data_IF_223349851259
#
_entry.id   IF_223349851259
#
_cell.length_a   1.000
_cell.length_b   1.000
_cell.length_c   1.000
_cell.angle_alpha   90.00
_cell.angle_beta   90.00
_cell.angle_gamma   90.00
#
_symmetry.space_group_name_H-M   'P 1'
#
loop_
_entity.id
_entity.type
_entity.pdbx_description
1 polymer ?
#
# COMPACT_ATOMS: atom_id res chain seq x y z
N UNK A 1 26.30 -38.77 2.29
CA UNK A 1 27.23 -37.63 1.35
C UNK A 1 26.34 -36.81 1.17
N UNK A 2 26.78 -35.79 2.00
CA UNK A 2 26.61 -34.63 1.91
C UNK A 2 24.53 -34.37 1.81
N UNK A 3 24.07 -33.71 3.13
CA UNK A 3 22.90 -33.02 3.02
C UNK A 3 23.28 -31.48 2.15
N UNK A 4 22.38 -30.94 0.98
CA UNK A 4 22.37 -30.12 0.80
C UNK A 4 21.70 -29.26 0.86
N UNK A 5 22.02 -28.97 2.39
CA UNK A 5 21.14 -26.94 2.66
C UNK A 5 21.71 -26.34 1.75
N UNK A 6 20.68 -25.76 1.44
CA UNK A 6 20.37 -24.28 0.33
C UNK A 6 19.44 -23.48 1.27
N UNK A 7 19.50 -23.52 2.48
CA UNK A 7 19.01 -22.70 3.33
C UNK A 7 20.29 -21.52 2.92
N UNK A 8 20.19 -20.89 2.12
CA UNK A 8 21.02 -19.38 2.38
C UNK A 8 20.15 -18.77 2.55
N UNK A 9 19.64 -18.11 4.00
CA UNK A 9 19.12 -17.81 4.74
C UNK A 9 19.81 -16.45 4.87
N UNK A 10 19.50 -15.44 4.10
CA UNK A 10 20.26 -14.21 4.59
C UNK A 10 18.82 -13.35 5.49
N UNK A 11 18.92 -13.36 6.71
CA UNK A 11 17.50 -12.95 7.39
C UNK A 11 17.57 -11.84 7.07
N UNK A 12 18.44 -10.73 6.49
CA UNK A 12 18.36 -9.44 6.10
C UNK A 12 17.89 -8.95 4.89
N UNK A 13 17.48 -9.86 3.74
CA UNK A 13 16.61 -9.49 2.49
C UNK A 13 15.65 -9.42 2.51
N UNK A 14 14.84 -7.78 2.81
CA UNK A 14 13.64 -7.59 2.56
C UNK A 14 13.77 -7.31 1.14
N UNK A 15 12.27 -8.16 0.21
CA UNK A 15 12.04 -7.73 -0.80
C UNK A 15 10.77 -7.21 -0.91
N UNK A 16 10.55 -6.43 -1.96
CA UNK A 16 9.82 -5.42 -2.61
C UNK A 16 8.73 -5.57 -3.89
N UNK A 17 7.59 -5.06 -4.07
CA UNK A 17 7.49 -5.75 -5.47
C UNK A 17 6.95 -4.24 -5.88
N UNK A 18 8.10 -3.65 -7.24
CA UNK A 18 8.02 -2.38 -8.52
C UNK A 18 7.04 -2.68 -8.85
N UNK A 19 6.24 -1.58 -9.01
CA UNK A 19 5.05 -1.60 -10.28
C UNK A 19 5.10 -0.71 -11.33
N UNK A 20 6.72 0.40 -10.83
CA UNK A 20 6.99 1.79 -11.74
C UNK A 20 6.50 1.52 -13.60
N UNK A 21 7.63 0.61 -13.84
CA UNK A 21 7.69 0.19 -15.31
C UNK A 21 6.81 -1.32 -15.60
N UNK A 22 6.78 -1.98 -15.05
CA UNK A 22 6.07 -3.21 -15.04
C UNK A 22 4.78 -3.57 -14.27
N UNK A 23 3.26 -4.07 -13.88
CA UNK A 23 2.52 -4.09 -13.20
C UNK A 23 0.95 -4.39 -13.87
N UNK A 24 0.13 -4.47 -12.92
CA UNK A 24 -1.09 -4.44 -13.02
C UNK A 24 -1.86 -3.38 -13.11
N UNK A 25 -3.37 -3.54 -12.98
CA UNK A 25 -3.84 -2.45 -12.82
C UNK A 25 -4.11 -1.96 -11.41
N UNK A 26 -3.73 -2.85 -9.98
CA UNK A 26 -3.36 -2.62 -8.83
C UNK A 26 -2.12 -0.91 -8.37
N UNK A 27 -1.31 -1.42 -10.01
CA UNK A 27 -0.28 -0.01 -9.41
C UNK A 27 -1.06 1.26 -9.43
N UNK A 28 -2.31 1.86 -10.28
CA UNK A 28 -2.76 2.64 -10.41
C UNK A 28 -4.11 2.91 -9.27
N UNK A 29 -4.14 2.04 -8.31
CA UNK A 29 -5.05 2.33 -6.86
C UNK A 29 -4.72 3.48 -5.96
N UNK A 30 -5.10 4.30 -5.62
CA UNK A 30 -4.95 5.70 -4.50
C UNK A 30 -4.55 5.45 -3.41
N UNK A 31 -4.51 6.38 -2.80
CA UNK A 31 -4.36 6.47 -1.19
C UNK A 31 -5.68 6.94 -0.34
N UNK A 32 -6.43 6.66 0.40
CA UNK A 32 -7.18 7.16 1.59
C UNK A 32 -6.78 6.95 2.72
N UNK A 33 -7.12 7.93 3.58
CA UNK A 33 -6.91 7.88 4.94
C UNK A 33 -7.91 6.99 5.79
N UNK A 34 -8.84 6.86 4.96
CA UNK A 34 -10.37 5.65 5.00
C UNK A 34 -10.24 4.76 4.17
N UNK A 35 -9.20 4.63 3.65
CA UNK A 35 -9.28 3.19 2.61
C UNK A 35 -10.29 2.34 2.78
N UNK A 36 -11.04 1.78 1.57
CA UNK A 36 -11.96 1.09 1.59
C UNK A 36 -11.55 -0.67 0.77
N UNK A 37 -9.99 -0.64 0.84
CA UNK A 37 -9.08 -2.06 0.36
C UNK A 37 -8.32 -1.95 1.98
N UNK A 38 -8.10 -3.38 2.41
CA UNK A 38 -6.52 -3.93 3.16
C UNK A 38 -6.48 -4.48 2.19
N UNK A 39 -5.17 -4.16 2.37
CA UNK A 39 -3.94 -5.63 1.66
C UNK A 39 -3.68 -6.38 3.15
N UNK A 40 -3.88 -8.13 2.33
CA UNK A 40 -3.26 -9.03 3.04
C UNK A 40 -2.07 -9.62 2.07
N UNK A 41 -1.42 -10.38 2.29
CA UNK A 41 -0.17 -11.09 1.92
C UNK A 41 -0.84 -13.00 2.25
N UNK A 42 -0.78 -13.65 0.93
CA UNK A 42 -1.57 -14.87 0.63
C UNK A 42 -0.35 -15.72 -0.20
N UNK A 43 -0.04 -16.55 0.66
CA UNK A 43 0.77 -18.02 0.38
C UNK A 43 -0.33 -18.90 -0.03
N UNK A 44 -0.32 -19.49 -1.63
CA UNK A 44 -1.08 -20.32 -2.14
C UNK A 44 -0.26 -21.24 -2.69
N UNK A 45 0.58 -21.00 -3.39
CA UNK A 45 1.91 -21.80 -3.86
C UNK A 45 2.94 -22.49 -2.68
N UNK A 46 2.49 -24.03 -2.55
CA UNK A 46 3.75 -24.79 -1.76
C UNK A 46 5.16 -24.57 -2.20
N UNK A 47 5.72 -24.26 -2.98
CA UNK A 47 7.02 -23.93 -3.59
C UNK A 47 7.71 -22.56 -3.64
N UNK A 48 6.84 -21.63 -3.13
CA UNK A 48 7.16 -20.21 -3.27
C UNK A 48 6.56 -19.80 -2.02
N UNK A 49 6.76 -20.08 -0.42
CA UNK A 49 6.47 -19.55 0.57
C UNK A 49 7.76 -18.36 0.90
N UNK A 50 8.28 -17.81 0.27
CA UNK A 50 9.39 -16.85 0.27
C UNK A 50 8.81 -15.45 -0.12
N UNK A 51 7.84 -16.07 -1.12
CA UNK A 51 7.32 -14.42 -2.16
C UNK A 51 6.00 -14.75 -1.85
N UNK A 52 5.08 -13.83 -0.73
CA UNK A 52 4.33 -14.12 -0.36
C UNK A 52 3.45 -13.26 -1.69
N UNK A 53 2.08 -13.60 -1.85
CA UNK A 53 1.33 -12.86 -2.93
C UNK A 53 0.79 -11.23 -1.98
N UNK A 54 0.34 -10.20 -2.77
CA UNK A 54 0.14 -8.82 -2.46
C UNK A 54 -1.44 -9.20 -2.88
N UNK A 55 -2.30 -9.59 -2.08
CA UNK A 55 -3.66 -9.06 -2.29
C UNK A 55 -4.54 -8.21 -1.81
N UNK A 56 -5.79 -7.64 -2.51
CA UNK A 56 -6.13 -6.24 -1.48
C UNK A 56 -7.77 -7.48 -1.94
N UNK A 57 -8.52 -6.80 -0.77
CA UNK A 57 -9.89 -7.24 0.19
C UNK A 57 -10.48 -5.97 0.38
N UNK A 58 -11.91 -6.03 -0.02
CA UNK A 58 -12.64 -5.47 0.40
C UNK A 58 -12.92 -4.97 1.59
N UNK A 59 -13.24 -4.18 2.85
CA UNK A 59 -13.43 -3.89 4.08
C UNK A 59 -14.61 -3.59 4.53
N UNK A 60 -15.56 -3.41 3.34
CA UNK A 60 -16.76 -2.80 3.36
C UNK A 60 -17.42 -3.30 2.24
N UNK A 61 -18.67 -2.67 1.53
CA UNK A 61 -19.20 -3.21 0.92
C UNK A 61 -18.82 -1.66 -0.33
N UNK A 62 -18.54 -1.36 -1.06
CA UNK A 62 -18.59 -0.80 -1.85
C UNK A 62 -19.31 -0.34 -3.36
N UNK A 63 -19.88 0.76 -3.25
CA UNK A 63 -21.00 0.98 -4.13
C UNK A 63 -20.29 1.22 -5.52
N UNK A 64 -20.83 1.04 -6.59
CA UNK A 64 -20.77 1.37 -8.25
C UNK A 64 -20.15 2.83 -8.62
N UNK A 65 -18.91 2.55 -9.04
CA UNK A 65 -18.26 4.34 -9.08
C UNK A 65 -17.58 4.73 -7.98
N UNK A 66 -17.63 3.91 -6.73
CA UNK A 66 -16.65 4.28 -5.97
C UNK A 66 -15.34 4.16 -6.19
N UNK A 67 -14.24 4.95 -6.11
CA UNK A 67 -12.81 5.12 -6.05
C UNK A 67 -12.06 3.84 -5.40
N UNK A 68 -11.44 2.69 -5.70
CA UNK A 68 -10.94 1.53 -5.19
C UNK A 68 -9.77 2.51 -4.58
N UNK A 69 -9.76 2.38 -3.34
CA UNK A 69 -8.17 2.99 -2.03
C UNK A 69 -7.67 2.42 -1.51
N UNK A 70 -6.35 2.15 -0.53
CA UNK A 70 -5.43 1.95 0.45
C UNK A 70 -4.73 2.92 1.01
N UNK A 71 -4.52 2.56 2.08
CA UNK A 71 -3.64 2.92 3.26
C UNK A 71 -2.46 2.86 2.81
N UNK A 72 -1.31 3.91 1.89
CA UNK A 72 -0.17 3.75 1.85
C UNK A 72 1.10 3.39 3.06
N UNK A 73 0.83 3.82 3.91
CA UNK A 73 1.14 3.68 5.43
C UNK A 73 2.25 4.47 5.24
N UNK A 74 2.55 4.79 6.88
CA UNK A 74 3.59 6.26 6.98
C UNK A 74 4.72 6.17 6.61
N UNK A 75 5.48 5.28 6.29
CA UNK A 75 6.85 5.24 5.94
C UNK A 75 6.67 5.65 4.08
N UNK A 76 5.97 5.80 3.28
CA UNK A 76 5.59 6.12 2.13
C UNK A 76 5.12 8.01 2.14
N UNK A 77 4.57 7.76 3.06
CA UNK A 77 4.27 9.00 3.26
C UNK A 77 4.98 10.50 4.25
N UNK A 78 6.43 9.66 4.84
CA UNK A 78 7.45 10.21 5.36
C UNK A 78 8.62 10.63 4.23
N UNK A 79 8.10 9.75 3.43
CA UNK A 79 9.43 10.15 2.33
C UNK A 79 8.57 11.35 1.31
N UNK A 80 7.36 11.03 0.98
CA UNK A 80 6.37 12.12 -0.03
C UNK A 80 6.00 12.91 0.23
N UNK A 81 5.45 13.71 1.70
CA UNK A 81 5.30 14.85 1.92
C UNK A 81 5.90 16.24 2.01
N UNK A 82 7.29 15.94 1.26
CA UNK A 82 7.75 16.84 1.01
C UNK A 82 7.78 17.19 -0.38
N UNK A 83 7.22 16.28 -1.21
CA UNK A 83 6.81 17.11 -2.32
C UNK A 83 5.52 17.30 -2.52
N UNK A 84 4.11 16.13 -1.90
CA UNK A 84 2.92 16.95 -2.04
C UNK A 84 2.36 16.08 -0.57
N UNK A 85 0.67 16.85 -0.70
CA UNK A 85 0.11 16.21 0.54
C UNK A 85 -1.29 15.69 0.46
N UNK A 86 -1.73 14.83 1.09
CA UNK A 86 -3.10 14.19 0.48
C UNK A 86 -3.83 14.64 0.15
N UNK A 87 -5.05 13.94 -0.75
CA UNK A 87 -5.79 14.67 -1.72
C UNK A 87 -6.58 13.70 -1.15
N UNK A 88 -7.21 12.89 -0.60
CA UNK A 88 -8.07 11.60 -0.53
C UNK A 88 -9.30 12.22 0.09
N UNK A 89 -9.55 13.68 0.30
CA UNK A 89 -11.08 14.25 0.77
C UNK A 89 -11.51 14.05 2.15
N UNK A 90 -11.19 12.47 2.95
CA UNK A 90 -11.32 12.19 4.12
C UNK A 90 -11.46 13.39 5.19
N UNK A 91 -11.97 13.35 6.14
CA UNK A 91 -12.01 14.29 7.10
C UNK A 91 -11.00 13.93 8.35
N UNK A 92 -10.73 12.91 7.95
CA UNK A 92 -10.16 12.43 9.26
C UNK A 92 -8.54 12.00 8.63
N UNK A 93 -8.42 12.93 6.81
CA UNK A 93 -6.77 12.91 6.46
C UNK A 93 -6.04 13.36 7.45
N UNK A 94 -4.92 12.08 7.58
CA UNK A 94 -3.68 12.41 8.16
C UNK A 94 -2.04 13.32 8.01
N UNK A 95 -2.72 13.38 6.09
CA UNK A 95 -0.85 13.70 5.73
C UNK A 95 -2.14 15.55 4.68
N UNK A 96 -2.74 15.48 5.39
CA UNK A 96 -3.40 17.38 4.56
C UNK A 96 -1.71 18.02 4.86
N UNK A 97 -1.71 18.37 3.87
CA UNK A 97 -0.79 20.49 3.98
C UNK A 97 -1.00 20.86 5.38
N UNK A 98 -0.38 21.30 6.35
CA UNK A 98 -1.14 22.62 7.48
C UNK A 98 -1.76 23.24 7.30
N UNK A 99 -1.25 24.01 5.84
CA UNK A 99 -1.39 25.20 5.12
C UNK A 99 -3.02 25.57 4.55
N UNK A 100 -3.50 24.73 4.86
CA UNK A 100 -5.37 25.12 4.41
C UNK A 100 -6.50 25.18 5.35
N UNK A 101 -5.88 25.27 7.24
CA UNK A 101 -6.99 25.20 8.01
C UNK A 101 -6.59 26.42 8.44
N UNK A 102 -6.25 27.44 8.34
CA UNK A 102 -5.94 28.87 8.22
C UNK A 102 -6.53 30.02 7.30
N UNK A 103 -8.00 29.84 7.10
CA UNK A 103 -9.09 31.40 7.34
C UNK A 103 -9.50 31.37 5.98
N UNK A 104 -10.22 30.99 5.12
CA UNK A 104 -11.58 31.54 4.60
C UNK A 104 -13.01 31.22 5.39
N UNK A 105 -13.20 31.63 6.16
CA UNK A 105 -14.67 31.57 6.56
C UNK A 105 -15.56 32.16 5.45
N UNK A 106 -16.09 31.70 4.71
CA UNK A 106 -17.78 32.29 3.82
C UNK A 106 -18.74 32.71 4.99
#
# INVERSE_FOLDING_TARGET
>A
MLERNTTFQDESSAYCVDAKFKGNVSRFINHSCEANLVILRVVWDANIRHFPHICFYARRDIQQGEELTIDYGNQWWDVKLRDFSCQCGSVACKYTNAIQLCGISA
#
